data_IF_816746180310
#
_entry.id   IF_816746180310
#
_cell.length_a   1.000
_cell.length_b   1.000
_cell.length_c   1.000
_cell.angle_alpha   90.00
_cell.angle_beta   90.00
_cell.angle_gamma   90.00
#
_symmetry.space_group_name_H-M   'P 1'
#
loop_
_entity.id
_entity.type
_entity.pdbx_description
1 polymer ?
#
# COMPACT_ATOMS: atom_id res chain seq x y z
N UNK A 1 18.88 3.62 6.69
CA UNK A 1 18.76 2.19 6.77
C UNK A 1 17.58 2.27 8.05
N UNK A 2 16.42 2.40 7.60
CA UNK A 2 15.59 2.58 8.89
C UNK A 2 15.11 0.68 8.76
N UNK A 3 15.57 0.25 10.52
CA UNK A 3 15.32 -0.85 11.00
C UNK A 3 14.01 -1.28 10.84
N UNK A 4 12.94 -2.04 10.88
CA UNK A 4 12.13 -2.76 11.28
C UNK A 4 12.56 -3.61 12.23
N UNK A 5 12.09 -3.20 13.71
CA UNK A 5 12.23 -4.50 14.31
C UNK A 5 11.88 -5.67 14.17
N UNK A 6 13.06 -6.51 13.57
CA UNK A 6 12.89 -7.83 13.80
C UNK A 6 12.14 -8.22 14.39
N UNK A 7 11.14 -8.78 14.34
CA UNK A 7 10.51 -9.83 15.60
C UNK A 7 11.30 -10.64 16.26
N UNK A 8 11.07 -11.28 17.59
CA UNK A 8 11.88 -11.88 18.37
C UNK A 8 11.12 -13.35 18.82
N UNK A 9 11.99 -14.29 18.95
CA UNK A 9 11.58 -15.84 19.24
C UNK A 9 11.54 -15.95 20.96
N UNK A 10 10.19 -15.89 20.82
CA UNK A 10 9.56 -15.90 22.61
C UNK A 10 10.08 -17.57 22.90
N UNK A 11 10.96 -18.08 23.49
CA UNK A 11 11.48 -19.63 23.94
C UNK A 11 10.39 -19.77 24.86
N UNK A 12 9.88 -18.98 25.61
CA UNK A 12 8.33 -19.61 26.72
C UNK A 12 7.39 -20.18 26.32
N UNK A 13 6.85 -19.38 24.96
CA UNK A 13 5.77 -19.69 23.97
C UNK A 13 6.51 -20.61 23.06
N UNK A 14 7.75 -20.96 22.47
CA UNK A 14 7.97 -21.50 21.39
C UNK A 14 7.37 -20.42 20.09
N UNK A 15 7.25 -19.91 19.95
CA UNK A 15 6.34 -18.97 18.99
C UNK A 15 7.29 -17.68 18.73
N UNK A 16 7.04 -17.02 17.53
CA UNK A 16 8.16 -16.25 16.72
C UNK A 16 7.03 -15.04 17.21
N UNK A 17 7.03 -13.37 17.58
CA UNK A 17 6.69 -13.02 17.83
C UNK A 17 6.39 -11.80 16.88
N UNK A 18 6.31 -11.65 15.42
CA UNK A 18 6.18 -10.80 14.66
C UNK A 18 6.45 -9.19 15.15
N UNK A 19 7.42 -8.42 14.57
CA UNK A 19 7.47 -6.81 15.56
C UNK A 19 6.68 -6.35 14.87
N UNK A 20 6.32 -5.16 15.69
CA UNK A 20 5.31 -4.13 15.70
C UNK A 20 5.18 -3.62 14.05
N UNK A 21 3.55 -3.39 13.35
CA UNK A 21 3.65 -2.85 12.26
C UNK A 21 4.06 -1.75 12.08
N UNK A 22 4.96 -1.50 11.54
CA UNK A 22 5.69 0.30 11.50
C UNK A 22 4.17 1.06 10.09
N UNK A 23 3.67 1.62 10.88
CA UNK A 23 3.00 2.56 10.43
C UNK A 23 3.44 3.93 10.23
N UNK A 24 3.49 4.18 8.46
CA UNK A 24 4.33 5.82 7.92
C UNK A 24 3.20 6.08 7.28
N UNK A 25 2.83 7.40 7.94
CA UNK A 25 1.87 7.94 7.63
C UNK A 25 2.76 9.04 6.00
N UNK A 26 2.25 8.48 4.70
CA UNK A 26 3.11 9.45 4.14
C UNK A 26 1.84 10.77 3.32
N UNK A 27 2.29 11.45 2.84
CA UNK A 27 1.12 12.76 2.35
C UNK A 27 0.82 11.97 1.05
N UNK A 28 -0.33 11.92 0.45
CA UNK A 28 -0.54 11.17 -0.48
C UNK A 28 -1.78 12.01 -1.69
N UNK A 29 -1.84 12.47 -2.59
CA UNK A 29 -2.90 12.69 -3.40
C UNK A 29 -3.64 11.78 -4.15
N UNK A 30 -4.98 11.86 -3.75
CA UNK A 30 -6.20 10.27 -3.61
C UNK A 30 -6.81 11.22 -5.64
N UNK A 31 -6.60 10.35 -6.12
CA UNK A 31 -7.59 10.42 -7.36
C UNK A 31 -8.67 9.39 -7.87
N UNK A 32 -10.11 9.53 -7.25
CA UNK A 32 -10.64 8.34 -7.50
C UNK A 32 -10.71 8.43 -9.25
N UNK A 33 -10.81 7.18 -9.81
CA UNK A 33 -10.58 6.47 -11.41
C UNK A 33 -12.30 6.13 -11.52
N UNK A 34 -12.67 6.55 -12.31
CA UNK A 34 -14.27 6.11 -13.20
C UNK A 34 -13.62 4.81 -13.57
N UNK A 35 -14.85 3.88 -13.38
CA UNK A 35 -14.92 1.96 -13.74
C UNK A 35 -14.28 2.01 -15.50
N UNK A 36 -14.44 3.01 -16.03
CA UNK A 36 -14.63 3.03 -17.41
C UNK A 36 -12.57 2.88 -17.79
N UNK A 37 -12.43 3.81 -17.24
CA UNK A 37 -10.25 3.78 -17.52
C UNK A 37 -10.07 3.13 -16.55
N UNK A 38 -10.77 2.54 -15.61
CA UNK A 38 -10.33 1.02 -14.88
C UNK A 38 -10.05 -0.09 -15.78
N UNK A 39 -11.28 -0.39 -16.55
CA UNK A 39 -11.48 -1.11 -17.36
C UNK A 39 -10.45 -1.43 -19.01
N UNK A 40 -9.87 -0.14 -19.12
CA UNK A 40 -9.53 -0.05 -20.14
C UNK A 40 -7.76 -0.50 -19.96
N UNK A 41 -7.45 -0.29 -18.39
CA UNK A 41 -6.27 -0.35 -17.65
C UNK A 41 -5.62 -1.60 -17.51
N UNK A 42 -7.14 -2.40 -16.98
CA UNK A 42 -6.92 -3.60 -16.15
C UNK A 42 -7.87 -4.51 -16.65
N UNK A 43 -8.98 -4.53 -17.28
CA UNK A 43 -9.50 -5.66 -18.14
C UNK A 43 -10.70 -5.41 -17.65
N UNK A 44 -11.59 -6.28 -17.74
CA UNK A 44 -13.62 -6.54 -17.44
C UNK A 44 -13.47 -6.06 -15.56
N UNK A 45 -12.87 -5.57 -15.21
CA UNK A 45 -13.10 -4.94 -13.57
C UNK A 45 -13.98 -4.21 -12.88
N UNK A 46 -15.03 -4.29 -12.79
CA UNK A 46 -15.84 -3.73 -11.94
C UNK A 46 -15.48 -2.75 -10.78
N UNK A 47 -14.59 -3.10 -10.24
CA UNK A 47 -14.10 -2.31 -9.25
C UNK A 47 -13.64 -0.96 -9.26
N UNK A 48 -14.11 -0.16 -8.29
CA UNK A 48 -13.98 1.39 -7.80
C UNK A 48 -12.37 1.17 -7.37
N UNK A 49 -11.33 1.28 -8.46
CA UNK A 49 -9.91 2.33 -8.12
C UNK A 49 -9.92 3.06 -7.66
N UNK A 50 -9.24 3.69 -6.57
CA UNK A 50 -8.56 4.74 -5.74
C UNK A 50 -6.87 5.06 -6.21
N UNK A 51 -6.54 5.65 -7.39
CA UNK A 51 -5.42 6.26 -7.35
C UNK A 51 -4.19 7.05 -6.43
N UNK A 52 -3.48 6.41 -5.79
CA UNK A 52 -3.08 7.18 -4.31
C UNK A 52 -1.27 7.59 -5.32
N UNK A 53 -1.62 8.84 -5.41
CA UNK A 53 0.02 9.86 -6.30
C UNK A 53 0.59 10.04 -4.71
N UNK A 54 1.83 9.53 -4.52
CA UNK A 54 3.02 9.94 -3.39
C UNK A 54 3.40 11.05 -4.14
N UNK A 55 3.78 12.14 -3.41
CA UNK A 55 4.49 13.01 -3.58
C UNK A 55 6.23 12.78 -3.67
N UNK A 56 6.57 11.81 -3.28
CA UNK A 56 7.96 11.24 -3.37
C UNK A 56 8.07 9.49 -3.61
N UNK A 57 9.04 9.05 -4.42
CA UNK A 57 9.11 7.70 -4.58
C UNK A 57 9.45 7.29 -2.60
N UNK A 58 8.41 5.69 -3.17
CA UNK A 58 8.45 4.91 -2.03
C UNK A 58 9.03 3.53 -2.61
N UNK A 59 10.08 3.49 -2.51
CA UNK A 59 10.90 2.17 -2.30
C UNK A 59 10.61 1.58 -1.69
N UNK A 60 10.14 1.20 -0.11
CA UNK A 60 9.78 0.36 1.32
C UNK A 60 9.03 -0.54 0.51
N UNK A 61 9.19 -1.30 0.98
CA UNK A 61 8.30 -2.66 1.29
C UNK A 61 7.02 -2.50 2.17
N UNK A 62 5.71 -2.87 1.52
CA UNK A 62 4.31 -2.80 2.24
C UNK A 62 3.67 -3.58 1.69
N UNK A 63 2.92 -4.03 3.15
CA UNK A 63 2.27 -5.37 3.09
C UNK A 63 0.86 -4.94 2.91
N UNK A 64 0.75 -4.17 2.98
CA UNK A 64 -1.06 -3.05 3.72
C UNK A 64 -0.82 -1.54 3.57
N UNK A 65 -2.00 -0.75 2.77
CA UNK A 65 -2.10 0.42 2.78
C UNK A 65 -3.54 1.05 3.24
N UNK A 66 -3.62 2.16 4.45
CA UNK A 66 -4.55 1.95 4.66
C UNK A 66 -4.45 3.46 4.70
N UNK A 67 -5.53 4.46 4.13
CA UNK A 67 -5.93 5.74 3.63
C UNK A 67 -7.53 6.01 4.78
N UNK A 68 -6.94 6.99 5.52
CA UNK A 68 -8.30 7.05 6.55
C UNK A 68 -8.77 6.07 7.59
N UNK A 69 -8.14 5.39 7.80
CA UNK A 69 -8.15 3.76 8.63
C UNK A 69 -9.06 3.34 8.12
N UNK A 70 -9.50 3.50 6.75
CA UNK A 70 -9.98 2.39 5.43
C UNK A 70 -9.08 1.42 4.73
N UNK A 71 -8.79 -0.04 5.24
CA UNK A 71 -7.76 -0.75 4.71
C UNK A 71 -7.85 -0.69 2.72
N UNK A 72 -7.06 -0.66 2.07
CA UNK A 72 -7.26 -0.72 0.83
C UNK A 72 -6.02 -1.48 0.11
N UNK A 73 -6.67 -2.65 -1.08
CA UNK A 73 -6.28 -3.18 -1.74
C UNK A 73 -4.90 -2.64 -2.39
N UNK A 74 -3.71 -3.30 -2.65
CA UNK A 74 -2.61 -2.70 -3.77
C UNK A 74 -2.55 -3.29 -4.95
N UNK A 75 -3.64 -2.99 -5.25
CA UNK A 75 -3.49 -3.88 -7.09
C UNK A 75 -2.69 -3.57 -8.03
N UNK A 76 -1.80 -2.60 -8.06
CA UNK A 76 -0.47 -2.14 -8.89
C UNK A 76 0.52 -0.78 -8.43
N UNK A 77 1.49 -1.15 -8.20
CA UNK A 77 2.85 -0.09 -7.86
C UNK A 77 3.10 0.36 -9.17
N UNK A 78 3.56 1.72 -9.51
CA UNK A 78 4.43 2.17 -10.60
C UNK A 78 4.97 3.37 -10.04
N UNK A 79 6.32 2.83 -10.07
CA UNK A 79 7.39 3.70 -9.00
C UNK A 79 7.53 4.62 -10.58
N UNK A 80 7.93 5.43 -10.49
CA UNK A 80 8.22 6.97 -10.94
C UNK A 80 9.65 7.55 -10.40
N UNK A 81 10.78 7.91 -11.51
CA UNK A 81 11.61 8.49 -10.97
C UNK A 81 11.71 9.08 -9.83
N UNK A 82 10.58 10.18 -9.46
CA UNK A 82 9.95 10.65 -8.58
C UNK A 82 9.02 11.13 -7.40
N UNK A 83 8.02 9.97 -7.98
CA UNK A 83 6.81 9.60 -7.57
C UNK A 83 6.40 8.36 -7.51
N UNK A 84 5.66 7.84 -6.52
CA UNK A 84 5.01 6.49 -7.03
C UNK A 84 3.73 6.40 -7.12
N UNK A 85 3.10 5.72 -7.83
CA UNK A 85 1.10 5.85 -7.68
C UNK A 85 0.74 4.50 -7.73
N UNK A 86 -0.01 4.27 -6.53
CA UNK A 86 -0.36 2.93 -6.29
C UNK A 86 -2.59 3.07 -6.74
N UNK A 87 -2.24 2.02 -7.30
CA UNK A 87 -3.77 1.84 -7.74
C UNK A 87 -4.46 0.88 -6.10
N UNK A 88 -5.23 1.65 -5.61
CA UNK A 88 -5.86 0.94 -4.42
C UNK A 88 -6.85 0.78 -5.20
N UNK A 89 -7.11 -0.84 -4.65
CA UNK A 89 -9.09 -1.14 -4.52
C UNK A 89 -9.61 -0.85 -3.24
N UNK A 90 -10.79 -0.28 -3.31
CA UNK A 90 -11.77 0.13 -1.92
C UNK A 90 -12.54 -1.33 -2.17
N UNK A 91 -12.00 -1.69 -0.70
CA UNK A 91 -13.48 -2.91 -0.19
C UNK A 91 -14.32 -2.25 0.31
#
# INVERSE_FOLDING_TARGET
>A
MKQGEGGYYDPEKGEYVEGEPIRETVPCHLSPVSVDRVNQMFGSIEQNITVARLQRQYDKAYDRVEIGEKPYSVQRHINHRRRSVLYLEGA
#
